data_IF_179094538080
#
_entry.id   IF_179094538080
#
_cell.length_a   1.000
_cell.length_b   1.000
_cell.length_c   1.000
_cell.angle_alpha   90.00
_cell.angle_beta   90.00
_cell.angle_gamma   90.00
#
_symmetry.space_group_name_H-M   'P 1'
#
loop_
_entity.id
_entity.type
_entity.pdbx_description
1 polymer ?
#
# COMPACT_ATOMS: atom_id res chain seq x y z
N UNK A 1 -2.20 22.45 0.92
CA UNK A 1 -1.81 22.91 0.24
C UNK A 1 -1.08 22.12 -0.28
N UNK A 2 -0.71 21.83 -1.73
CA UNK A 2 -0.48 20.99 -2.97
C UNK A 2 1.24 21.31 -2.92
N UNK A 3 2.18 20.11 -2.39
CA UNK A 3 3.90 20.36 -3.18
C UNK A 3 3.61 21.26 -4.68
N UNK A 4 4.76 21.75 -4.76
CA UNK A 4 4.84 22.62 -6.19
C UNK A 4 5.53 21.33 -7.36
N UNK A 5 4.94 21.29 -8.36
CA UNK A 5 5.07 20.23 -9.40
C UNK A 5 4.39 18.81 -9.06
N UNK A 6 3.48 19.23 -8.57
CA UNK A 6 2.19 17.72 -8.13
C UNK A 6 1.13 18.08 -8.57
N UNK A 7 0.42 19.40 -8.80
CA UNK A 7 -0.85 19.97 -8.57
C UNK A 7 -1.55 19.15 -9.90
N UNK A 8 -2.65 18.72 -9.49
CA UNK A 8 -3.79 17.87 -10.18
C UNK A 8 -3.33 16.13 -10.08
N UNK A 9 -2.20 16.04 -9.82
CA UNK A 9 -1.87 14.68 -9.58
C UNK A 9 -2.16 14.07 -8.52
N UNK A 10 -3.19 12.81 -8.74
CA UNK A 10 -3.73 11.65 -7.96
C UNK A 10 -2.54 10.49 -8.23
N UNK A 11 -1.91 9.49 -7.68
CA UNK A 11 -1.34 8.51 -7.31
C UNK A 11 -2.43 7.38 -8.31
N UNK A 12 -2.44 6.49 -9.05
CA UNK A 12 -3.06 5.28 -9.61
C UNK A 12 -2.74 4.13 -9.01
N UNK A 13 -2.74 4.13 -8.15
CA UNK A 13 -2.39 3.21 -6.85
C UNK A 13 -3.71 2.62 -5.46
N UNK A 14 -3.59 1.63 -5.09
CA UNK A 14 -4.57 1.30 -4.18
C UNK A 14 -3.64 -0.01 -3.17
N UNK A 15 -4.12 0.58 -1.66
CA UNK A 15 -3.65 -0.36 -0.68
C UNK A 15 -4.33 -1.51 -0.48
N UNK A 16 -3.67 -2.57 -0.43
CA UNK A 16 -4.66 -3.61 0.36
C UNK A 16 -3.99 -4.24 1.92
N UNK A 17 -4.58 -4.12 2.73
CA UNK A 17 -3.99 -4.53 3.89
C UNK A 17 -5.06 -5.98 4.85
N UNK A 18 -4.36 -7.03 4.64
CA UNK A 18 -4.39 -8.17 4.69
C UNK A 18 -4.28 -8.67 6.70
N UNK A 19 -4.99 -8.22 7.51
CA UNK A 19 -5.08 -8.44 8.29
C UNK A 19 -4.26 -7.63 9.37
N UNK A 20 -4.43 -6.62 9.39
CA UNK A 20 -2.84 -5.35 9.81
C UNK A 20 -3.77 -5.56 11.05
N UNK A 21 -3.19 -5.79 12.36
CA UNK A 21 -3.76 -5.83 13.42
C UNK A 21 -3.80 -4.41 14.13
N UNK A 22 -2.70 -3.69 14.28
CA UNK A 22 -2.42 -2.49 15.06
C UNK A 22 -3.22 -1.52 14.51
N UNK A 23 -4.33 -0.76 15.30
CA UNK A 23 -5.13 0.52 14.66
C UNK A 23 -4.14 1.59 14.37
N UNK A 24 -3.06 1.59 15.11
CA UNK A 24 -2.08 2.69 15.40
C UNK A 24 -1.26 2.79 13.56
N UNK A 25 -1.29 1.37 13.40
CA UNK A 25 -0.29 1.24 11.71
C UNK A 25 -1.57 1.51 10.47
N UNK A 26 -2.96 1.31 10.56
CA UNK A 26 -3.76 1.47 9.78
C UNK A 26 -4.11 2.87 10.01
N UNK A 27 -4.31 3.73 10.72
CA UNK A 27 -3.79 5.19 10.61
C UNK A 27 -2.78 5.98 10.43
N UNK A 28 -1.60 5.37 10.69
CA UNK A 28 -0.33 5.94 9.46
C UNK A 28 -0.66 5.42 8.45
N UNK A 29 -1.12 4.28 7.88
CA UNK A 29 -1.58 4.17 6.39
C UNK A 29 -2.45 5.42 5.99
N UNK A 30 -3.31 5.77 6.85
CA UNK A 30 -3.95 6.71 5.87
C UNK A 30 -3.27 7.66 6.08
N UNK A 31 -2.45 8.04 6.36
CA UNK A 31 -1.80 9.71 6.37
C UNK A 31 -1.18 9.72 5.51
N UNK A 32 -0.13 8.50 5.40
CA UNK A 32 0.47 8.25 3.71
C UNK A 32 0.16 8.25 2.87
N UNK A 33 -1.20 7.60 2.97
CA UNK A 33 -2.07 7.69 1.59
C UNK A 33 -2.36 9.07 1.45
N UNK A 34 -3.04 9.93 2.08
CA UNK A 34 -3.00 11.26 1.94
C UNK A 34 -2.11 11.52 1.05
N UNK A 35 -1.25 11.80 1.94
CA UNK A 35 0.57 12.15 1.54
C UNK A 35 0.86 12.04 0.05
N UNK A 36 0.59 10.87 -0.30
CA UNK A 36 0.73 10.88 -1.72
C UNK A 36 -0.47 10.42 -2.92
N UNK A 37 -1.67 11.20 -2.19
CA UNK A 37 -2.85 11.34 -3.02
C UNK A 37 -2.98 9.65 -3.76
N UNK A 38 -3.58 8.63 -2.93
CA UNK A 38 -3.54 7.73 -2.86
C UNK A 38 -5.34 7.19 -3.46
N UNK A 39 -5.66 6.48 -4.35
CA UNK A 39 -6.98 6.27 -4.71
C UNK A 39 -7.80 5.88 -3.85
N UNK A 40 -7.31 4.68 -3.13
CA UNK A 40 -7.97 3.90 -1.95
C UNK A 40 -7.55 3.19 -1.52
N UNK A 41 -7.42 2.70 0.17
CA UNK A 41 -7.24 1.54 1.11
C UNK A 41 -8.24 0.51 1.08
N UNK A 42 -8.09 -0.37 0.72
CA UNK A 42 -8.60 -1.68 1.04
C UNK A 42 -8.00 -2.43 2.24
N UNK A 43 -9.26 -2.88 3.58
CA UNK A 43 -8.89 -2.91 4.73
C UNK A 43 -9.35 -3.84 5.00
N UNK A 44 -8.91 -5.24 4.34
CA UNK A 44 -9.11 -6.92 4.81
C UNK A 44 -8.97 -7.62 5.72
N UNK A 45 -10.00 -8.50 6.46
CA UNK A 45 -10.15 -9.30 7.36
C UNK A 45 -10.47 -8.19 8.75
N UNK A 46 -9.38 -8.49 9.30
CA UNK A 46 -9.76 -8.31 10.90
C UNK A 46 -9.01 -6.89 10.88
N UNK A 47 -8.27 -6.47 10.06
CA UNK A 47 -8.08 -4.50 9.80
C UNK A 47 -8.65 -3.65 9.70
N UNK A 48 -8.91 -3.20 10.94
CA UNK A 48 -9.99 -1.81 11.65
C UNK A 48 -10.06 -0.83 10.55
N UNK A 49 -11.29 -0.49 10.51
CA UNK A 49 -11.77 1.03 9.71
C UNK A 49 -12.21 1.87 10.18
N UNK A 50 -12.15 3.05 9.84
CA UNK A 50 -13.08 4.13 10.45
C UNK A 50 -14.64 3.76 10.95
N UNK A 51 -15.34 4.21 11.93
CA UNK A 51 -14.57 5.08 12.83
C UNK A 51 -13.89 4.57 14.08
N UNK A 52 -12.87 4.81 14.21
CA UNK A 52 -11.98 4.19 15.32
C UNK A 52 -11.17 5.21 16.07
N UNK A 53 -11.41 5.61 17.27
CA UNK A 53 -10.48 6.84 18.01
C UNK A 53 -8.85 6.44 17.84
N UNK A 54 -8.53 4.94 18.11
CA UNK A 54 -6.58 4.46 17.84
C UNK A 54 -6.56 5.02 16.77
N UNK A 55 -7.27 4.69 15.38
CA UNK A 55 -7.20 4.90 14.25
C UNK A 55 -6.42 6.44 13.87
N UNK A 56 -7.79 7.02 14.49
CA UNK A 56 -7.59 9.00 14.26
C UNK A 56 -6.43 9.51 15.02
N UNK A 57 -5.66 8.79 16.05
CA UNK A 57 -4.56 9.37 16.60
C UNK A 57 -3.46 9.10 15.92
N UNK A 58 -3.39 8.37 14.85
CA UNK A 58 -2.16 8.52 13.42
C UNK A 58 -2.53 8.97 12.98
N UNK A 59 -4.04 8.72 11.99
CA UNK A 59 -4.34 9.31 10.70
C UNK A 59 -4.43 10.81 10.53
N UNK A 60 -4.81 11.04 11.95
CA UNK A 60 -4.48 12.77 12.18
C UNK A 60 -6.06 13.54 10.90
N UNK A 61 -6.79 12.71 10.83
CA UNK A 61 -8.06 13.62 9.92
C UNK A 61 -7.81 12.87 8.61
N UNK A 62 -6.73 12.10 8.16
CA UNK A 62 -6.59 11.42 6.84
C UNK A 62 -7.83 10.81 6.64
N UNK A 63 -8.29 9.83 7.51
CA UNK A 63 -9.21 8.86 7.40
C UNK A 63 -10.95 9.47 7.14
N UNK A 64 -10.77 10.93 7.04
CA UNK A 64 -11.78 11.40 6.62
C UNK A 64 -12.02 11.78 5.36
N UNK A 65 -10.47 11.82 4.73
CA UNK A 65 -10.20 12.56 3.22
C UNK A 65 -9.81 11.19 1.86
N UNK A 66 -9.14 9.97 2.45
CA UNK A 66 -8.62 8.95 2.03
C UNK A 66 -9.99 8.32 1.75
N UNK A 67 -10.25 7.83 0.75
CA UNK A 67 -11.47 6.95 0.00
C UNK A 67 -10.71 5.40 0.51
N UNK A 68 -11.79 4.74 1.11
CA UNK A 68 -11.52 3.52 1.87
C UNK A 68 -12.56 2.30 1.61
N UNK A 69 -12.40 1.48 1.49
CA UNK A 69 -13.67 -0.45 2.10
C UNK A 69 -13.12 -0.96 2.28
N UNK A 70 -13.96 -1.91 3.47
CA UNK A 70 -13.14 -3.21 3.67
C UNK A 70 -14.27 -4.19 3.62
N UNK A 71 -13.97 -5.78 3.22
CA UNK A 71 -14.30 -6.78 3.23
C UNK A 71 -13.48 -7.94 4.22
N UNK A 72 -13.79 -8.26 4.56
CA UNK A 72 -13.79 -10.01 5.23
C UNK A 72 -12.76 -10.61 4.40
N UNK A 73 -13.28 -10.18 3.38
CA UNK A 73 -12.28 -11.26 2.18
C UNK A 73 -11.52 -10.66 1.28
N UNK A 74 -9.80 -11.03 1.78
CA UNK A 74 -8.84 -10.15 1.42
C UNK A 74 -8.78 -10.79 -0.33
N UNK A 75 -8.63 -12.04 -0.96
CA UNK A 75 -8.37 -12.52 -1.37
C UNK A 75 -9.89 -11.92 -2.76
N UNK A 76 -10.74 -11.41 -2.28
CA UNK A 76 -12.19 -11.15 -3.00
C UNK A 76 -11.91 -9.85 -3.52
N UNK A 77 -11.25 -8.94 -2.38
CA UNK A 77 -11.07 -7.75 -2.73
C UNK A 77 -9.89 -7.47 -3.80
N UNK A 78 -8.60 -8.53 -3.77
CA UNK A 78 -7.81 -8.46 -4.59
C UNK A 78 -8.29 -8.69 -6.13
N UNK A 79 -8.82 -9.86 -5.98
CA UNK A 79 -9.68 -10.58 -7.34
C UNK A 79 -10.79 -9.40 -7.67
N UNK A 80 -11.19 -8.13 -6.99
CA UNK A 80 -11.85 -7.04 -7.49
C UNK A 80 -11.19 -6.07 -8.32
N UNK A 81 -10.05 -5.80 -7.44
CA UNK A 81 -9.18 -4.93 -7.97
C UNK A 81 -8.43 -5.50 -9.12
N UNK A 82 -7.84 -6.79 -9.52
CA UNK A 82 -7.28 -7.08 -10.22
C UNK A 82 -8.27 -6.81 -11.87
N UNK A 83 -9.69 -7.41 -11.52
CA UNK A 83 -10.42 -7.37 -12.79
C UNK A 83 -10.70 -5.91 -13.02
N UNK A 84 -10.32 -5.20 -12.13
CA UNK A 84 -10.48 -3.58 -12.75
C UNK A 84 -9.17 -3.10 -13.18
N UNK A 85 -8.21 -3.59 -13.53
CA UNK A 85 -6.99 -3.91 -14.42
C UNK A 85 -5.43 -3.42 -13.48
N UNK A 86 -5.87 -3.29 -12.11
CA UNK A 86 -4.41 -3.12 -11.18
C UNK A 86 -3.91 -4.60 -11.29
N UNK A 87 -2.40 -4.40 -11.44
CA UNK A 87 -1.28 -4.80 -11.10
C UNK A 87 -1.13 -5.16 -9.30
N UNK A 88 -1.36 -6.67 -9.06
CA UNK A 88 -1.00 -6.78 -7.78
C UNK A 88 0.28 -7.09 -7.12
N UNK A 89 0.36 -5.99 -6.57
CA UNK A 89 2.32 -6.54 -6.06
C UNK A 89 1.96 -7.08 -4.59
N UNK A 90 2.56 -7.50 -4.11
CA UNK A 90 2.66 -8.52 -2.69
C UNK A 90 4.14 -7.92 -2.05
N UNK A 91 3.87 -7.05 -1.40
CA UNK A 91 5.04 -6.75 -0.40
C UNK A 91 5.67 -7.43 0.76
N UNK A 92 6.64 -7.97 0.37
CA UNK A 92 7.32 -9.15 0.85
C UNK A 92 9.09 -9.21 1.53
N UNK A 93 9.14 -9.88 2.41
CA UNK A 93 10.68 -10.33 2.62
C UNK A 93 11.53 -11.52 2.00
N UNK A 94 10.89 -12.05 0.79
CA UNK A 94 11.88 -12.90 0.20
C UNK A 94 12.99 -12.76 -0.24
N UNK A 95 13.98 -13.84 -0.90
CA UNK A 95 15.26 -13.27 -1.30
C UNK A 95 14.78 -13.51 -2.89
N UNK A 96 13.89 -13.87 -3.41
CA UNK A 96 13.22 -13.74 -4.28
C UNK A 96 12.26 -12.71 -5.13
N UNK A 97 12.09 -12.07 -4.05
CA UNK A 97 11.05 -10.82 -4.77
C UNK A 97 12.41 -9.43 -5.21
N UNK A 98 11.85 -8.76 -5.63
CA UNK A 98 12.34 -7.76 -6.57
C UNK A 98 12.53 -6.85 -5.88
N UNK A 99 14.00 -6.16 -5.95
CA UNK A 99 13.87 -4.89 -4.70
C UNK A 99 12.99 -3.79 -5.48
N UNK A 100 12.52 -3.17 -4.69
CA UNK A 100 11.48 -1.97 -4.77
C UNK A 100 12.29 -0.63 -5.29
N UNK A 101 13.28 -0.51 -5.31
CA UNK A 101 14.07 0.29 -6.49
C UNK A 101 14.26 0.20 -7.82
N UNK A 102 14.58 -1.25 -8.10
CA UNK A 102 14.78 -1.77 -9.03
C UNK A 102 13.01 -2.08 -9.68
N UNK A 103 11.82 -2.16 -8.87
CA UNK A 103 10.82 -2.87 -9.53
C UNK A 103 10.01 -1.61 -10.41
N UNK A 104 9.42 -2.37 -11.71
CA UNK A 104 8.59 -1.10 -12.64
C UNK A 104 7.58 -1.53 -12.35
N UNK A 105 6.29 -1.08 -11.65
CA UNK A 105 5.00 -1.44 -11.43
C UNK A 105 4.42 -0.82 -13.08
N UNK A 106 3.23 -1.56 -12.90
CA UNK A 106 2.10 -1.39 -14.42
C UNK A 106 1.16 -0.58 -13.81
N UNK A 107 0.70 0.68 -13.57
CA UNK A 107 -0.54 1.50 -13.31
C UNK A 107 -1.31 1.26 -13.66
N UNK A 108 -2.55 1.09 -13.22
CA UNK A 108 -2.75 0.92 -11.76
C UNK A 108 -2.44 0.15 -10.78
N UNK A 109 -1.57 -0.07 -9.65
CA UNK A 109 -0.90 -0.68 -8.78
C UNK A 109 -1.85 -0.69 -7.45
N UNK A 110 -1.89 -2.21 -7.24
CA UNK A 110 -2.30 -2.33 -6.05
C UNK A 110 -1.22 -2.92 -5.14
N UNK A 111 -0.51 -2.39 -3.94
CA UNK A 111 0.68 -3.08 -3.43
C UNK A 111 -0.24 -3.65 -1.65
N UNK A 112 0.23 -5.00 -1.64
CA UNK A 112 -0.62 -5.71 -0.53
C UNK A 112 0.42 -5.45 0.68
N UNK A 113 0.11 -5.59 1.38
CA UNK A 113 0.78 -5.83 2.88
C UNK A 113 -0.07 -6.58 3.93
N UNK A 114 1.05 -7.48 4.83
CA UNK A 114 -0.10 -8.41 5.65
C UNK A 114 0.70 -7.99 6.98
N UNK A 115 -0.20 -9.18 7.43
CA UNK A 115 -0.02 -9.50 9.24
C UNK A 115 1.90 -9.29 9.66
N UNK A 116 1.73 -8.45 10.80
CA UNK A 116 2.67 -8.34 11.64
C UNK A 116 3.35 -8.75 11.74
N UNK A 117 2.88 -10.29 11.86
CA UNK A 117 3.74 -11.31 12.62
C UNK A 117 3.90 -12.10 11.47
N UNK A 118 2.70 -12.84 10.66
CA UNK A 118 2.92 -14.04 9.54
C UNK A 118 2.88 -13.29 8.29
N UNK A 119 2.95 -12.43 8.15
CA UNK A 119 2.78 -11.15 6.79
C UNK A 119 1.98 -11.86 5.67
N UNK A 120 2.04 -11.79 4.75
CA UNK A 120 0.83 -12.32 4.10
C UNK A 120 0.54 -13.41 3.83
N UNK A 121 -0.94 -13.54 3.66
CA UNK A 121 -1.52 -15.04 3.27
C UNK A 121 -1.18 -15.52 1.89
N UNK A 122 -1.15 -17.29 1.69
CA UNK A 122 -0.35 -18.00 0.85
C UNK A 122 -1.28 -17.46 -0.54
N UNK A 123 -2.70 -17.46 -0.19
CA UNK A 123 -3.97 -17.05 -1.83
C UNK A 123 -2.99 -15.94 -3.00
N UNK A 124 -2.74 -14.84 -1.40
CA UNK A 124 -2.08 -13.43 -2.34
C UNK A 124 -0.97 -13.51 -2.76
N UNK A 125 0.03 -14.03 -2.00
CA UNK A 125 1.38 -14.51 -2.71
C UNK A 125 1.26 -15.24 -3.93
N UNK A 126 0.04 -16.12 -4.01
CA UNK A 126 0.11 -16.76 -5.16
C UNK A 126 -0.13 -16.23 -6.28
N UNK A 127 -1.30 -15.00 -6.34
CA UNK A 127 -2.10 -14.02 -6.97
C UNK A 127 -1.37 -13.13 -7.60
N UNK A 128 -0.54 -12.83 -6.75
CA UNK A 128 -0.02 -11.22 -6.92
C UNK A 128 0.98 -11.57 -8.64
N UNK A 129 0.96 -10.75 -8.77
CA UNK A 129 1.58 -9.98 -10.39
C UNK A 129 2.71 -10.14 -10.14
N UNK A 130 3.39 -9.53 -8.66
CA UNK A 130 4.90 -8.96 -8.58
C UNK A 130 5.04 -9.10 -7.28
N UNK A 131 6.26 -10.12 -6.29
CA UNK A 131 7.05 -9.82 -5.46
C UNK A 131 7.98 -9.03 -5.21
N UNK A 132 8.12 -8.07 -4.28
CA UNK A 132 8.50 -6.38 -4.34
C UNK A 132 9.13 -6.73 -2.53
N UNK A 133 10.42 -6.61 -2.20
CA UNK A 133 11.10 -6.59 -1.02
C UNK A 133 11.59 -4.99 -1.09
N UNK A 134 11.86 -4.18 0.02
CA UNK A 134 12.39 -3.36 0.58
C UNK A 134 14.03 -3.57 0.89
N UNK A 135 14.68 -2.93 0.23
CA UNK A 135 15.89 -3.82 0.85
C UNK A 135 16.61 -3.25 1.86
N UNK A 136 17.26 -4.25 2.75
CA UNK A 136 17.25 -4.34 4.43
C UNK A 136 19.11 -4.57 4.58
N UNK A 137 19.73 -3.22 4.50
CA UNK A 137 21.20 -3.73 5.10
C UNK A 137 21.91 -4.21 6.07
N UNK A 138 20.73 -3.77 7.32
CA UNK A 138 21.09 -4.22 8.63
C UNK A 138 21.26 -5.88 8.89
N UNK A 139 20.80 -6.02 10.55
CA UNK A 139 20.40 -7.26 11.01
C UNK A 139 18.85 -7.55 10.72
N UNK A 140 18.25 -6.61 10.61
CA UNK A 140 16.59 -6.68 10.65
C UNK A 140 16.47 -7.19 9.53
N UNK A 141 15.48 -8.48 9.71
CA UNK A 141 14.74 -8.65 7.86
C UNK A 141 13.47 -7.63 7.39
N UNK A 142 12.88 -7.22 8.31
CA UNK A 142 11.69 -6.29 8.16
C UNK A 142 11.52 -5.10 8.88
N UNK A 143 10.59 -4.35 8.49
CA UNK A 143 10.56 -3.20 8.80
C UNK A 143 9.05 -3.02 9.43
N UNK A 144 8.35 -2.05 10.38
CA UNK A 144 7.15 -1.93 10.89
C UNK A 144 6.89 -1.91 9.44
N UNK A 145 4.94 -2.39 9.10
CA UNK A 145 4.50 -2.41 8.19
C UNK A 145 3.74 -0.92 7.63
N UNK A 146 4.04 -0.24 8.45
CA UNK A 146 3.55 1.32 8.17
C UNK A 146 4.91 2.05 7.58
N UNK A 147 5.70 1.76 8.44
CA UNK A 147 7.10 2.32 7.63
C UNK A 147 7.18 2.05 6.64
N UNK A 148 7.40 1.06 5.92
CA UNK A 148 7.04 -0.27 4.89
C UNK A 148 6.15 0.66 3.91
N UNK A 149 5.06 0.73 4.45
CA UNK A 149 3.81 1.34 3.53
C UNK A 149 4.56 3.04 3.40
N UNK A 150 4.60 4.13 4.33
CA UNK A 150 5.37 4.95 3.52
C UNK A 150 6.41 5.36 2.80
N UNK A 151 7.35 4.05 2.62
CA UNK A 151 8.29 3.90 1.79
C UNK A 151 8.17 3.76 0.39
N UNK A 152 7.16 2.65 0.32
CA UNK A 152 6.58 1.98 -0.58
C UNK A 152 5.98 2.72 -1.33
N UNK A 153 4.83 3.96 -0.90
CA UNK A 153 4.22 4.80 -1.30
C UNK A 153 4.79 5.84 -1.65
N UNK A 154 5.47 6.35 -1.38
CA UNK A 154 6.28 7.64 -1.62
C UNK A 154 7.50 7.25 -2.90
N UNK A 155 7.81 6.00 -3.09
CA UNK A 155 8.85 5.34 -4.05
C UNK A 155 7.83 5.10 -5.20
N UNK A 156 6.88 4.60 -4.89
CA UNK A 156 5.45 4.58 -5.96
C UNK A 156 5.24 5.89 -7.14
N UNK A 157 4.92 7.33 -6.08
CA UNK A 157 4.86 8.44 -6.02
C UNK A 157 5.79 8.74 -7.04
N UNK A 158 7.16 8.54 -6.72
CA UNK A 158 8.03 8.61 -7.57
C UNK A 158 8.25 8.24 -8.80
N UNK A 159 7.83 7.16 -9.30
CA UNK A 159 8.04 6.28 -10.23
C UNK A 159 6.53 6.69 -11.40
N UNK A 160 5.44 7.19 -10.63
CA UNK A 160 4.19 6.93 -11.26
C UNK A 160 4.24 9.04 -11.54
N UNK A 161 5.20 9.54 -11.22
CA UNK A 161 5.67 10.65 -11.76
C UNK A 161 5.94 10.62 -12.69
N UNK A 162 7.20 10.32 -12.99
CA UNK A 162 8.26 9.68 -13.88
C UNK A 162 7.84 9.62 -15.08
N UNK A 163 6.59 8.09 -14.83
CA UNK A 163 6.30 7.64 -16.50
C UNK A 163 5.26 8.62 -16.50
N UNK A 164 4.56 9.76 -15.77
CA UNK A 164 3.50 10.62 -16.64
C UNK A 164 4.48 11.65 -17.23
N UNK A 165 5.56 11.83 -16.82
CA UNK A 165 6.14 13.22 -17.46
C UNK A 165 7.52 12.95 -18.26
N UNK A 166 7.83 11.06 -18.79
CA UNK A 166 8.88 11.16 -19.63
C UNK A 166 8.05 10.94 -21.24
N UNK A 167 7.03 10.97 -21.45
CA UNK A 167 5.84 11.10 -22.34
C UNK A 167 6.07 12.20 -23.40
N UNK A 168 6.40 12.86 -23.12
CA UNK A 168 7.50 14.66 -23.95
C UNK A 168 8.26 14.32 -24.40
#
# INVERSE_FOLDING_TARGET
MMSPGYDGLQLSAAVLLDNVRSMYNVGAFFRAADGVGLQKLCLAGITAHPPKKAISKTALGAEMTVAWEHDWDAVHMAEGLRRSGFELAAIETSLHAVDLFKWQPRFPVCVAFGNEVEGLRPELLEMADAHVRIPMLGQKESLNVATAGGIVLYELLRKYKVSKFQGF
#
